data_IF_028237277548
#
_entry.id   IF_028237277548
#
_cell.length_a   1.000
_cell.length_b   1.000
_cell.length_c   1.000
_cell.angle_alpha   90.00
_cell.angle_beta   90.00
_cell.angle_gamma   90.00
#
_symmetry.space_group_name_H-M   'P 1'
#
loop_
_entity.id
_entity.type
_entity.pdbx_description
1 polymer ?
#
# COMPACT_ATOMS: atom_id res chain seq x y z
N UNK A 1 -18.97 3.85 -9.09
CA UNK A 1 -18.24 2.63 -8.44
C UNK A 1 -16.79 3.61 -8.09
N UNK A 2 -16.24 3.66 -6.87
CA UNK A 2 -15.25 4.47 -6.74
C UNK A 2 -13.76 3.65 -7.27
N UNK A 3 -12.67 4.32 -7.41
CA UNK A 3 -11.79 3.48 -8.72
C UNK A 3 -10.71 3.09 -6.75
N UNK A 4 -10.92 1.82 -7.19
CA UNK A 4 -9.73 1.36 -5.94
C UNK A 4 -8.19 1.86 -5.73
N UNK A 5 -7.59 1.61 -4.54
CA UNK A 5 -6.26 2.27 -4.36
C UNK A 5 -5.44 1.18 -5.53
N UNK A 6 -5.70 0.19 -5.85
CA UNK A 6 -4.85 -1.14 -6.69
C UNK A 6 -5.08 -0.34 -8.01
N UNK A 7 -6.59 -0.29 -8.27
CA UNK A 7 -6.22 0.15 -10.10
C UNK A 7 -5.62 1.97 -9.86
N UNK A 8 -5.42 2.74 -8.94
CA UNK A 8 -5.17 4.34 -8.57
C UNK A 8 -3.55 3.88 -8.82
N UNK A 9 -2.96 2.81 -8.30
CA UNK A 9 -1.72 2.75 -8.05
C UNK A 9 -0.71 2.11 -9.25
N UNK A 10 -2.10 1.30 -9.90
CA UNK A 10 -1.21 0.72 -11.05
C UNK A 10 -1.42 1.84 -12.56
N UNK A 11 -2.50 2.61 -12.03
CA UNK A 11 -3.13 3.83 -13.11
C UNK A 11 -0.89 4.92 -13.11
N UNK A 12 -0.97 4.82 -11.50
CA UNK A 12 -0.25 6.24 -10.91
C UNK A 12 1.11 5.45 -11.49
N UNK A 13 1.64 4.38 -11.40
CA UNK A 13 2.91 3.75 -11.57
C UNK A 13 4.03 4.71 -11.77
N UNK A 14 3.44 5.09 -13.11
CA UNK A 14 4.55 5.77 -14.03
C UNK A 14 4.72 7.21 -13.78
N UNK A 15 3.79 7.69 -13.03
CA UNK A 15 3.86 8.99 -12.63
C UNK A 15 4.83 8.95 -11.49
N UNK A 16 4.91 8.11 -10.49
CA UNK A 16 5.45 7.57 -8.86
C UNK A 16 6.83 7.45 -9.17
N UNK A 17 7.09 6.90 -10.65
CA UNK A 17 8.45 6.34 -11.18
C UNK A 17 8.61 5.08 -10.37
N UNK A 18 7.81 3.92 -10.37
CA UNK A 18 7.69 2.81 -10.08
C UNK A 18 7.25 1.62 -11.27
N UNK A 19 8.03 0.67 -11.44
CA UNK A 19 7.96 -0.06 -12.15
C UNK A 19 8.44 -1.66 -12.03
N UNK A 20 7.71 -2.62 -12.89
CA UNK A 20 8.27 -3.99 -12.77
C UNK A 20 8.16 -4.83 -10.92
N UNK A 21 9.27 -5.36 -10.97
CA UNK A 21 9.13 -5.98 -9.39
C UNK A 21 9.22 -5.10 -8.14
N UNK A 22 9.26 -3.74 -8.74
CA UNK A 22 9.31 -2.66 -7.44
C UNK A 22 7.90 -2.42 -7.15
N UNK A 23 7.19 -2.58 -8.53
CA UNK A 23 5.60 -2.04 -8.27
C UNK A 23 4.65 -3.65 -7.19
N UNK A 24 5.51 -4.50 -8.06
CA UNK A 24 4.57 -5.85 -7.37
C UNK A 24 5.02 -5.66 -5.36
N UNK A 25 6.36 -5.24 -5.49
CA UNK A 25 6.66 -5.96 -3.82
C UNK A 25 6.03 -4.13 -2.95
N UNK A 26 6.07 -3.21 -3.62
CA UNK A 26 5.08 -2.23 -3.05
C UNK A 26 3.89 -2.25 -2.46
N UNK A 27 2.98 -3.33 -4.28
CA UNK A 27 1.39 -3.52 -4.11
C UNK A 27 1.47 -4.36 -2.67
N UNK A 28 2.03 -5.39 -2.52
CA UNK A 28 1.90 -6.61 -1.60
C UNK A 28 2.18 -5.98 -0.67
N UNK A 29 3.12 -4.96 -0.09
CA UNK A 29 3.38 -4.35 1.13
C UNK A 29 1.99 -3.53 1.45
N UNK A 30 1.37 -2.94 0.58
CA UNK A 30 0.56 -2.09 1.26
C UNK A 30 -0.77 -3.19 1.43
N UNK A 31 -1.07 -4.23 0.45
CA UNK A 31 -2.17 -5.28 1.07
C UNK A 31 -1.79 -5.80 1.97
N UNK A 32 -0.30 -6.00 2.25
CA UNK A 32 -0.34 -6.35 3.89
C UNK A 32 -0.30 -5.74 5.34
N UNK A 33 -0.48 -4.66 5.05
CA UNK A 33 0.00 -3.59 6.04
C UNK A 33 -1.96 -3.04 6.13
N UNK A 34 -2.69 -3.44 5.01
CA UNK A 34 -3.87 -3.25 4.81
C UNK A 34 -5.06 -4.07 5.29
N UNK A 35 -4.12 -5.07 5.36
CA UNK A 35 -4.94 -6.73 6.07
C UNK A 35 -4.59 -6.93 7.57
N UNK A 36 -3.30 -6.42 7.91
CA UNK A 36 -2.96 -6.79 9.40
C UNK A 36 -3.86 -5.13 10.27
N UNK A 37 -3.82 -3.87 9.55
CA UNK A 37 -4.73 -3.08 10.22
C UNK A 37 -6.12 -3.60 10.37
N UNK A 38 -6.80 -3.65 9.32
CA UNK A 38 -7.90 -4.54 9.16
C UNK A 38 -8.45 -5.75 10.23
N UNK A 39 -7.26 -6.43 10.94
CA UNK A 39 -7.46 -7.54 11.41
C UNK A 39 -7.48 -6.54 12.50
N UNK A 40 -6.88 -5.83 13.07
CA UNK A 40 -6.44 -4.99 14.47
C UNK A 40 -7.71 -4.23 14.64
N UNK A 41 -8.33 -3.57 13.21
CA UNK A 41 -9.31 -2.71 13.03
C UNK A 41 -10.82 -3.27 13.58
N UNK A 42 -10.77 -4.50 12.76
CA UNK A 42 -11.54 -5.29 13.23
C UNK A 42 -12.40 -6.02 15.02
N UNK A 43 -11.26 -6.30 15.58
CA UNK A 43 -10.69 -6.59 17.22
C UNK A 43 -11.49 -5.56 17.68
N UNK A 44 -11.29 -4.05 17.06
CA UNK A 44 -12.01 -3.09 18.00
C UNK A 44 -13.61 -2.54 17.40
N UNK A 45 -13.77 -2.49 16.20
CA UNK A 45 -15.13 -2.04 15.38
C UNK A 45 -14.84 -3.13 14.04
N UNK A 46 -15.59 -4.34 14.29
CA UNK A 46 -15.91 -4.95 12.76
C UNK A 46 -16.17 -4.54 11.79
N UNK A 47 -16.77 -2.87 11.77
CA UNK A 47 -16.91 -2.66 10.32
C UNK A 47 -16.40 -1.10 9.52
N UNK A 48 -15.06 -1.43 10.04
CA UNK A 48 -13.77 -0.47 9.91
C UNK A 48 -13.10 -1.33 8.90
N UNK A 49 -12.70 -0.97 7.52
CA UNK A 49 -11.85 -1.67 7.40
C UNK A 49 -10.65 -0.37 6.40
N UNK A 50 -9.54 -0.34 6.69
CA UNK A 50 -8.18 0.07 6.22
C UNK A 50 -8.42 0.43 4.20
N UNK A 51 -8.81 -0.25 3.98
CA UNK A 51 -9.58 -0.25 2.45
C UNK A 51 -9.90 0.49 1.76
N UNK A 52 -11.43 0.95 2.66
CA UNK A 52 -12.25 1.83 2.43
C UNK A 52 -11.88 3.16 2.73
N UNK A 53 -10.25 3.30 4.07
CA UNK A 53 -9.92 4.97 4.19
C UNK A 53 -9.18 5.04 3.50
N UNK A 54 -8.38 4.31 2.75
CA UNK A 54 -7.30 4.72 1.57
C UNK A 54 -7.93 4.86 0.16
N UNK A 55 -9.23 4.58 0.01
CA UNK A 55 -10.00 4.48 -1.31
C UNK A 55 -10.52 5.70 -1.03
N UNK A 56 -10.92 6.23 -0.17
CA UNK A 56 -11.29 7.51 0.08
C UNK A 56 -10.87 8.83 0.25
N UNK A 57 -9.34 8.36 0.12
CA UNK A 57 -8.18 9.55 -0.04
C UNK A 57 -8.04 10.36 -0.98
N UNK A 58 -7.87 12.09 -1.09
CA UNK A 58 -7.30 12.75 -2.17
C UNK A 58 -6.52 12.46 -2.58
N UNK A 59 -6.18 12.60 -3.75
CA UNK A 59 -5.05 12.80 -4.60
C UNK A 59 -3.52 12.80 -4.35
N UNK A 60 -3.37 14.11 -3.42
CA UNK A 60 -2.51 14.56 -2.88
C UNK A 60 -2.05 14.01 -1.51
N UNK A 61 -3.26 13.19 -0.75
CA UNK A 61 -3.02 12.40 0.29
C UNK A 61 -2.33 10.90 0.20
N UNK A 62 -2.73 10.58 -0.84
CA UNK A 62 -2.74 9.36 -1.50
C UNK A 62 -1.13 9.38 -2.02
N UNK A 63 -0.61 10.30 -2.55
CA UNK A 63 0.25 10.33 -2.98
C UNK A 63 1.64 10.55 -2.38
N UNK A 64 1.12 11.30 -1.04
CA UNK A 64 1.83 11.73 0.42
C UNK A 64 2.34 10.43 0.97
N UNK A 65 1.20 9.32 1.15
CA UNK A 65 0.72 8.34 2.20
C UNK A 65 2.20 7.58 1.27
N UNK A 66 1.72 7.32 -0.39
CA UNK A 66 2.56 6.06 -1.13
C UNK A 66 4.14 6.65 -1.27
N UNK A 67 4.19 7.77 -1.27
CA UNK A 67 5.82 8.07 -0.84
C UNK A 67 6.27 8.32 -0.09
N UNK A 68 5.70 7.98 1.53
CA UNK A 68 5.91 7.66 3.25
C UNK A 68 6.22 6.11 3.16
N UNK A 69 5.38 5.75 2.33
CA UNK A 69 5.75 4.09 2.28
C UNK A 69 7.08 3.08 1.62
N UNK A 70 7.27 4.05 0.42
CA UNK A 70 8.10 4.09 -0.39
C UNK A 70 9.34 4.50 0.43
N UNK A 71 9.45 5.69 1.07
CA UNK A 71 10.64 6.10 1.80
C UNK A 71 10.83 5.20 3.17
N UNK A 72 9.59 4.58 3.95
CA UNK A 72 9.75 3.22 4.69
C UNK A 72 10.68 2.69 4.48
N UNK A 73 10.42 2.12 2.97
CA UNK A 73 10.21 1.12 2.77
C UNK A 73 12.11 0.52 2.24
N UNK A 74 12.39 1.94 1.40
CA UNK A 74 13.38 2.32 1.13
C UNK A 74 15.03 2.58 1.98
N UNK A 75 14.25 3.22 2.92
CA UNK A 75 15.13 3.14 4.74
C UNK A 75 15.64 2.50 5.61
N UNK A 76 13.99 0.98 5.43
CA UNK A 76 14.17 0.18 6.11
C UNK A 76 15.16 -1.39 5.50
N UNK A 77 15.26 -1.50 4.67
CA UNK A 77 16.27 -2.38 3.63
C UNK A 77 16.95 -1.68 2.61
N UNK A 78 18.63 -1.93 2.39
CA UNK A 78 19.15 -1.98 1.15
C UNK A 78 18.57 -3.09 0.15
N UNK A 79 17.78 -2.82 -0.81
CA UNK A 79 16.74 -3.31 -1.51
C UNK A 79 17.73 -4.38 -2.43
N UNK A 80 17.11 -5.59 -2.45
CA UNK A 80 17.84 -6.77 -2.86
C UNK A 80 16.52 -7.41 -3.64
N UNK A 81 15.44 -7.14 -3.74
CA UNK A 81 14.54 -7.21 -4.93
C UNK A 81 13.82 -8.75 -4.04
N UNK A 82 13.83 -9.15 -3.17
CA UNK A 82 12.89 -9.71 -2.69
C UNK A 82 11.91 -8.90 -1.71
N UNK A 83 10.39 -9.58 -1.84
CA UNK A 83 9.02 -9.76 -1.31
C UNK A 83 9.30 -10.16 0.17
N UNK A 84 8.35 -9.56 1.16
CA UNK A 84 8.52 -9.75 2.83
C UNK A 84 7.99 -11.42 2.82
N UNK A 85 8.87 -12.07 3.09
CA UNK A 85 8.51 -13.34 3.05
C UNK A 85 7.47 -13.68 3.80
N UNK A 86 6.54 -13.96 3.45
CA UNK A 86 4.97 -14.35 3.94
C UNK A 86 5.04 -14.71 5.19
N UNK A 87 4.84 -14.12 6.36
CA UNK A 87 4.49 -14.51 7.66
C UNK A 87 3.81 -15.47 8.20
N UNK A 88 3.56 -16.66 7.52
CA UNK A 88 2.44 -17.78 7.90
C UNK A 88 1.60 -17.29 9.59
#
# INVERSE_FOLDING_TARGET
MSETWRERLSRRRQEIGIDGPEYDYIKSYIEFYCSEADRRCKEIDMNKTVDQVIDSMKNEEFDRFTKSVIDSVHKRQGYDGQAPAQMV
#
